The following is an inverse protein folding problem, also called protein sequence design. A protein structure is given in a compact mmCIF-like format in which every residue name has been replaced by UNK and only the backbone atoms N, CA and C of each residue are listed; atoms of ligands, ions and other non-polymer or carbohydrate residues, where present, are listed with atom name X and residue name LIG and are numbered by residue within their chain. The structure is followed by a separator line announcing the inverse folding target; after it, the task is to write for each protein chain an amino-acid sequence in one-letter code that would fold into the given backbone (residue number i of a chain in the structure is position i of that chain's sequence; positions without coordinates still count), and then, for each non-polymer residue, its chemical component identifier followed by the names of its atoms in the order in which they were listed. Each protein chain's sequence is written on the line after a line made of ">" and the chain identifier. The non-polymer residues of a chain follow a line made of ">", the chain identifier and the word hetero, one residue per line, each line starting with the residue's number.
data_IF_798000344929
#
_entry.id   IF_798000344929
#
_cell.length_a   1.000
_cell.length_b   1.000
_cell.length_c   1.000
_cell.angle_alpha   90.00
_cell.angle_beta   90.00
_cell.angle_gamma   90.00
#
_symmetry.space_group_name_H-M   'P 1'
#
loop_
_entity.id
_entity.type
_entity.pdbx_description
1 polymer ?
#
# COMPACT_ATOMS: atom_id res chain seq x y z
N UNK A 1 -19.65 44.68 59.52
CA UNK A 1 -18.84 44.44 58.45
C UNK A 1 -18.21 43.53 57.73
N UNK A 2 -17.83 42.69 58.54
CA UNK A 2 -16.97 41.41 58.10
C UNK A 2 -17.66 40.33 57.20
N UNK A 3 -19.49 40.56 57.37
CA UNK A 3 -19.68 39.43 56.30
C UNK A 3 -19.92 40.07 54.94
N UNK A 4 -19.56 41.03 54.23
CA UNK A 4 -20.10 41.80 52.67
C UNK A 4 -18.42 41.03 52.18
N UNK A 5 -17.11 41.43 53.19
CA UNK A 5 -15.83 40.94 52.80
C UNK A 5 -16.11 39.68 52.41
N UNK A 6 -16.02 38.46 53.27
CA UNK A 6 -16.31 36.96 52.15
C UNK A 6 -17.37 36.78 51.58
N UNK A 7 -17.97 37.03 50.97
CA UNK A 7 -18.89 37.16 50.07
C UNK A 7 -18.55 37.96 48.37
N UNK A 8 -17.48 39.05 49.13
CA UNK A 8 -16.48 38.83 47.92
C UNK A 8 -15.40 38.03 47.61
N UNK A 9 -14.57 37.88 48.39
CA UNK A 9 -13.42 37.03 48.39
C UNK A 9 -13.94 35.08 47.32
N UNK A 10 -15.23 34.86 48.25
CA UNK A 10 -15.73 33.84 47.49
C UNK A 10 -15.92 33.76 45.92
N UNK A 11 -16.89 34.75 45.35
CA UNK A 11 -16.98 35.10 44.10
C UNK A 11 -15.85 35.17 43.09
N UNK A 12 -14.88 35.73 43.58
CA UNK A 12 -13.48 35.87 43.12
C UNK A 12 -13.00 34.28 43.02
N UNK A 13 -12.50 33.58 43.78
CA UNK A 13 -12.25 32.47 44.15
C UNK A 13 -13.19 31.29 43.20
N UNK A 14 -14.21 31.73 42.47
CA UNK A 14 -15.34 31.12 41.95
C UNK A 14 -14.78 31.11 40.43
N UNK A 15 -14.54 32.48 40.15
CA UNK A 15 -14.07 33.20 39.08
C UNK A 15 -12.75 32.44 38.73
N UNK A 16 -11.60 32.86 39.35
CA UNK A 16 -10.56 31.97 39.11
C UNK A 16 -10.59 30.53 39.02
N UNK A 17 -11.68 29.76 39.75
CA UNK A 17 -11.55 28.34 39.41
C UNK A 17 -12.20 28.23 37.82
N UNK A 18 -12.98 28.98 37.38
CA UNK A 18 -13.87 28.70 36.08
C UNK A 18 -12.72 29.25 34.82
N UNK A 19 -12.16 29.92 35.54
CA UNK A 19 -11.06 30.76 34.26
C UNK A 19 -10.14 29.56 33.88
N UNK A 20 -9.48 28.98 35.24
CA UNK A 20 -8.24 27.59 35.34
C UNK A 20 -9.13 26.75 34.56
N UNK A 21 -10.61 26.35 34.40
CA UNK A 21 -11.07 25.31 34.21
C UNK A 21 -10.81 25.38 32.50
N UNK A 22 -11.46 26.31 32.05
CA UNK A 22 -11.54 27.03 30.83
C UNK A 22 -10.35 27.22 30.20
N UNK A 23 -9.12 27.72 30.85
CA UNK A 23 -7.99 27.44 30.03
C UNK A 23 -7.11 26.14 29.96
N UNK A 24 -7.79 24.79 31.04
CA UNK A 24 -6.96 23.68 30.66
C UNK A 24 -7.92 22.92 29.62
N UNK A 25 -8.78 23.01 29.48
CA UNK A 25 -9.61 22.62 28.21
C UNK A 25 -9.31 23.37 26.69
N UNK A 26 -8.92 24.35 26.68
CA UNK A 26 -8.32 24.78 25.84
C UNK A 26 -7.02 24.47 25.16
N UNK A 27 -6.11 24.21 26.04
CA UNK A 27 -4.85 23.59 26.04
C UNK A 27 -4.89 21.93 25.78
N UNK A 28 -5.70 21.09 26.23
CA UNK A 28 -6.03 20.09 26.34
C UNK A 28 -6.47 19.88 24.31
N UNK A 29 -7.58 20.84 24.37
CA UNK A 29 -8.05 20.63 22.79
C UNK A 29 -7.09 21.22 21.48
N UNK A 30 -6.38 22.42 21.65
CA UNK A 30 -4.87 22.28 20.87
C UNK A 30 -4.13 21.53 21.09
N UNK A 31 -3.58 20.27 22.29
CA UNK A 31 -2.67 19.35 21.69
C UNK A 31 -3.27 18.26 21.61
N UNK A 32 -4.54 18.05 21.44
CA UNK A 32 -5.34 17.13 21.07
C UNK A 32 -5.24 17.20 18.90
N UNK A 33 -5.41 18.14 19.02
CA UNK A 33 -5.59 18.86 17.30
C UNK A 33 -3.98 19.00 17.07
N UNK A 34 -3.12 19.31 17.27
CA UNK A 34 -1.69 18.89 17.02
C UNK A 34 -1.18 17.58 17.12
N UNK A 35 -1.62 16.63 18.00
CA UNK A 35 -1.64 15.74 17.86
C UNK A 35 -2.27 14.47 16.46
N UNK A 36 -3.71 14.99 15.81
CA UNK A 36 -4.43 15.11 15.12
C UNK A 36 -3.29 15.61 13.90
N UNK A 37 -3.08 16.49 13.40
CA UNK A 37 -2.06 17.59 12.50
C UNK A 37 -0.92 16.62 12.68
N UNK A 38 -0.34 16.27 13.10
CA UNK A 38 1.03 15.30 13.27
C UNK A 38 1.13 14.19 13.08
N UNK A 39 -0.32 13.55 12.99
CA UNK A 39 -0.33 11.86 12.68
C UNK A 39 -1.23 12.15 11.43
N UNK A 40 -1.36 13.51 10.32
CA UNK A 40 -1.07 13.72 8.96
C UNK A 40 0.16 13.94 8.56
N UNK A 41 0.59 13.25 8.93
CA UNK A 41 2.59 12.94 8.28
C UNK A 41 2.13 12.67 6.97
N UNK A 42 2.40 13.71 6.35
CA UNK A 42 2.94 14.34 5.09
C UNK A 42 3.65 12.62 4.54
N UNK A 43 2.74 12.38 3.87
CA UNK A 43 3.71 11.62 2.28
C UNK A 43 4.00 12.15 1.60
N UNK A 44 5.11 12.90 1.87
CA UNK A 44 5.74 14.03 0.91
C UNK A 44 7.23 12.89 0.55
N UNK A 45 7.03 12.12 -0.44
CA UNK A 45 7.70 11.22 -0.74
C UNK A 45 7.48 10.30 -2.10
N UNK A 46 6.49 10.41 -2.91
CA UNK A 46 6.02 9.90 -4.00
C UNK A 46 5.84 11.71 -4.99
N UNK A 47 7.00 11.52 -6.13
CA UNK A 47 7.23 12.68 -7.07
C UNK A 47 5.85 12.17 -7.49
N UNK A 48 5.07 13.69 -8.38
CA UNK A 48 4.38 13.69 -8.65
C UNK A 48 4.04 13.27 -10.15
N UNK A 49 3.29 11.63 -9.75
CA UNK A 49 3.35 10.66 -10.81
C UNK A 49 2.01 11.83 -11.69
N UNK A 50 2.51 12.28 -12.62
CA UNK A 50 2.25 13.05 -13.76
C UNK A 50 1.14 11.76 -14.33
N UNK A 51 -0.58 12.53 -13.76
CA UNK A 51 -1.50 11.76 -14.14
C UNK A 51 -1.45 11.68 -16.00
N UNK A 52 -0.87 11.03 -15.99
CA UNK A 52 -1.28 10.95 -18.52
C UNK A 52 -2.69 10.18 -18.27
N UNK A 53 -3.19 10.66 -19.37
CA UNK A 53 -4.42 10.48 -19.46
C UNK A 53 -4.65 8.77 -19.79
N UNK A 54 -5.41 8.17 -19.18
CA UNK A 54 -4.99 6.41 -18.94
C UNK A 54 -5.37 6.15 -20.36
N UNK A 55 -4.93 6.56 -21.60
CA UNK A 55 -6.24 6.34 -23.00
C UNK A 55 -5.61 5.58 -24.10
N UNK A 56 -3.76 5.52 -23.80
CA UNK A 56 -2.87 4.81 -24.44
C UNK A 56 -2.32 3.74 -24.07
N UNK A 57 -2.32 3.14 -23.02
CA UNK A 57 -1.88 1.67 -22.56
C UNK A 57 -2.89 0.90 -22.79
N UNK A 58 -2.87 0.09 -23.61
CA UNK A 58 -3.19 -0.63 -24.64
C UNK A 58 -2.99 -2.02 -23.19
N UNK A 59 -4.41 -2.52 -23.04
CA UNK A 59 -4.54 -3.65 -22.39
C UNK A 59 -3.88 -4.79 -23.51
N UNK A 60 -3.55 -5.68 -22.85
CA UNK A 60 -2.38 -6.72 -23.48
C UNK A 60 -3.65 -7.62 -24.25
N UNK A 61 -3.11 -8.24 -25.31
CA UNK A 61 -4.10 -8.79 -26.15
C UNK A 61 -3.90 -10.08 -25.98
N UNK A 62 -5.06 -11.08 -25.52
CA UNK A 62 -4.05 -12.79 -25.15
C UNK A 62 -3.12 -13.28 -26.19
N UNK A 63 -3.11 -12.93 -27.02
CA UNK A 63 -2.13 -13.61 -28.29
C UNK A 63 -0.56 -13.05 -27.32
N UNK A 64 -0.58 -12.18 -26.48
CA UNK A 64 0.77 -11.65 -26.28
C UNK A 64 0.74 -11.98 -24.76
N UNK A 65 0.50 -13.20 -24.22
CA UNK A 65 1.04 -14.64 -22.83
C UNK A 65 2.33 -14.87 -23.03
N UNK A 66 3.03 -14.48 -23.86
CA UNK A 66 4.47 -14.51 -24.05
C UNK A 66 5.43 -13.49 -24.03
N UNK A 67 4.54 -12.19 -23.66
CA UNK A 67 5.33 -11.32 -22.96
C UNK A 67 5.34 -11.45 -21.34
N UNK A 68 4.91 -12.23 -20.81
CA UNK A 68 4.87 -12.14 -19.52
C UNK A 68 6.15 -13.38 -19.28
N UNK A 69 6.86 -14.28 -20.46
CA UNK A 69 7.79 -14.91 -20.38
C UNK A 69 8.93 -13.92 -19.61
N UNK A 70 9.79 -14.31 -18.86
CA UNK A 70 10.91 -13.30 -17.86
C UNK A 70 11.11 -13.37 -16.70
N UNK A 71 12.20 -13.02 -15.89
CA UNK A 71 12.07 -12.83 -14.96
C UNK A 71 11.72 -11.34 -14.06
N UNK A 72 11.03 -11.40 -12.78
CA UNK A 72 10.30 -10.88 -12.57
C UNK A 72 11.27 -10.87 -10.92
N UNK A 73 11.82 -9.26 -10.76
CA UNK A 73 12.27 -8.93 -9.80
C UNK A 73 11.31 -7.88 -8.81
N UNK A 74 11.61 -7.84 -7.40
CA UNK A 74 10.73 -7.23 -6.38
C UNK A 74 10.31 -7.45 -4.97
N UNK A 75 9.62 -6.74 -4.34
CA UNK A 75 9.76 -7.41 -2.49
C UNK A 75 8.32 -8.15 -2.18
N UNK A 76 7.97 -8.42 -1.38
CA UNK A 76 6.93 -9.07 -0.46
C UNK A 76 7.09 -8.11 0.72
N UNK A 77 5.73 -7.76 1.14
CA UNK A 77 5.44 -7.16 2.51
C UNK A 77 4.85 -7.94 3.05
N UNK A 78 5.23 -8.34 4.16
CA UNK A 78 4.01 -9.07 5.55
C UNK A 78 3.30 -8.36 6.21
N UNK A 79 2.18 -9.09 6.79
CA UNK A 79 1.27 -8.52 7.70
C UNK A 79 1.96 -7.63 8.71
N UNK A 80 3.26 -8.42 9.48
CA UNK A 80 3.97 -7.74 10.24
C UNK A 80 4.57 -5.97 9.60
N UNK A 81 4.50 -6.06 8.76
CA UNK A 81 5.43 -4.96 7.87
C UNK A 81 6.24 -5.39 7.39
N UNK A 82 7.33 -6.41 7.35
CA UNK A 82 8.55 -6.75 7.54
C UNK A 82 8.51 -6.93 5.38
N UNK A 83 9.65 -6.71 5.52
CA UNK A 83 9.82 -6.51 3.74
C UNK A 83 10.82 -7.88 3.40
N UNK A 84 10.84 -8.52 1.95
CA UNK A 84 11.52 -9.35 1.86
C UNK A 84 11.87 -9.14 0.40
N UNK A 85 13.06 -9.51 -0.50
CA UNK A 85 13.51 -9.26 -1.50
C UNK A 85 12.73 -10.77 -2.57
N UNK A 86 12.20 -10.60 -3.70
CA UNK A 86 11.59 -11.52 -4.36
C UNK A 86 11.84 -11.80 -6.10
N UNK A 87 12.01 -12.56 -6.38
CA UNK A 87 12.45 -13.67 -7.56
C UNK A 87 11.39 -14.08 -7.99
N UNK A 88 10.82 -13.69 -8.98
CA UNK A 88 9.62 -14.97 -10.06
C UNK A 88 10.09 -14.84 -11.33
N UNK A 89 10.43 -16.15 -11.54
CA UNK A 89 10.62 -16.37 -12.97
C UNK A 89 9.48 -17.22 -13.33
N UNK A 90 8.93 -16.53 -14.67
CA UNK A 90 7.70 -17.16 -15.63
C UNK A 90 8.10 -17.74 -16.64
N UNK A 91 7.87 -19.16 -17.11
CA UNK A 91 8.50 -20.32 -18.12
C UNK A 91 6.93 -20.99 -18.63
N UNK A 92 7.39 -21.32 -19.90
CA UNK A 92 6.39 -22.73 -20.31
C UNK A 92 5.34 -22.49 -20.24
N UNK A 93 4.82 -21.33 -20.94
CA UNK A 93 3.89 -20.87 -20.80
C UNK A 93 2.66 -21.09 -21.94
N UNK A 94 1.82 -22.13 -21.93
CA UNK A 94 0.82 -22.96 -22.52
C UNK A 94 -0.58 -22.03 -22.94
N UNK A 95 -0.09 -21.54 -24.83
CA UNK A 95 -1.26 -20.30 -25.23
C UNK A 95 -2.95 -21.21 -25.04
N UNK A 96 -2.76 -22.91 -24.93
CA UNK A 96 -4.07 -23.45 -25.25
C UNK A 96 -5.19 -23.69 -23.95
N UNK A 97 -4.42 -23.20 -22.69
CA UNK A 97 -5.45 -23.24 -21.64
C UNK A 97 -4.74 -21.44 -20.76
N UNK A 98 -4.01 -20.93 -21.59
CA UNK A 98 -3.53 -19.71 -20.39
C UNK A 98 -2.65 -19.97 -19.62
N UNK A 99 -2.16 -21.18 -19.38
CA UNK A 99 -1.28 -21.69 -18.41
C UNK A 99 0.25 -21.15 -18.46
N UNK A 100 0.43 -21.23 -17.18
CA UNK A 100 2.52 -21.09 -16.80
C UNK A 100 2.88 -21.75 -16.15
N UNK A 101 4.26 -22.10 -16.36
CA UNK A 101 4.80 -22.45 -14.73
C UNK A 101 5.85 -21.17 -14.36
N UNK A 102 6.06 -21.10 -13.05
CA UNK A 102 6.58 -20.15 -12.13
C UNK A 102 7.30 -21.07 -11.02
N UNK A 103 8.73 -20.10 -11.16
CA UNK A 103 9.59 -20.31 -9.96
C UNK A 103 9.78 -18.89 -9.16
N UNK A 104 9.10 -18.83 -7.95
CA UNK A 104 9.56 -17.71 -6.97
C UNK A 104 10.65 -18.08 -5.64
N UNK A 105 11.19 -17.06 -5.27
CA UNK A 105 12.48 -17.15 -4.50
C UNK A 105 11.83 -16.02 -3.96
N UNK A 106 11.59 -16.05 -2.31
CA UNK A 106 11.67 -14.79 -1.61
C UNK A 106 12.96 -15.20 -0.54
N UNK A 107 13.42 -13.97 -0.14
CA UNK A 107 14.79 -13.98 0.55
C UNK A 107 15.63 -14.81 0.21
N UNK A 108 16.58 -15.68 0.97
CA UNK A 108 17.71 -16.25 0.45
C UNK A 108 17.37 -18.15 0.72
N UNK A 109 16.43 -18.09 1.56
CA UNK A 109 15.92 -19.16 2.12
C UNK A 109 14.71 -20.22 1.26
N UNK A 110 13.75 -18.93 0.99
CA UNK A 110 12.22 -19.97 0.39
C UNK A 110 12.65 -20.01 -1.20
N UNK A 111 11.93 -21.07 -1.79
CA UNK A 111 11.76 -21.47 -3.03
C UNK A 111 10.28 -22.42 -3.30
N UNK A 112 9.57 -21.27 -3.94
CA UNK A 112 8.06 -22.52 -4.82
C UNK A 112 8.73 -22.51 -5.93
N UNK A 113 7.76 -23.59 -6.50
CA UNK A 113 7.38 -24.00 -7.82
C UNK A 113 6.14 -24.04 -8.00
N UNK A 114 5.31 -23.11 -9.08
CA UNK A 114 3.64 -23.50 -9.10
C UNK A 114 3.45 -23.36 -10.34
N UNK A 115 2.00 -23.74 -10.49
CA UNK A 115 1.28 -23.21 -12.02
C UNK A 115 0.47 -21.87 -11.52
N UNK A 116 0.63 -20.93 -12.91
CA UNK A 116 -0.51 -19.72 -12.87
C UNK A 116 -1.17 -19.93 -13.95
N UNK A 117 -2.34 -19.07 -14.12
CA UNK A 117 -3.51 -19.10 -14.95
C UNK A 117 -2.94 -17.25 -15.26
N UNK A 118 -3.49 -17.02 -16.83
CA UNK A 118 -3.45 -15.66 -17.06
C UNK A 118 -5.18 -15.57 -17.37
N UNK A 119 -5.48 -14.43 -17.22
CA UNK A 119 -7.28 -13.93 -17.16
C UNK A 119 -7.04 -12.46 -17.63
N UNK A 120 -6.77 -12.90 -19.18
CA UNK A 120 -6.31 -11.18 -19.80
C UNK A 120 -7.48 -10.36 -19.91
N UNK A 121 -8.68 -10.80 -19.41
CA UNK A 121 -9.88 -9.66 -19.74
C UNK A 121 -9.89 -8.85 -18.50
N UNK A 122 -9.23 -9.45 -17.60
CA UNK A 122 -9.02 -8.93 -16.05
C UNK A 122 -8.21 -7.83 -15.91
N UNK A 123 -7.20 -8.56 -16.62
CA UNK A 123 -5.33 -7.95 -16.21
C UNK A 123 -4.97 -8.45 -14.94
N UNK A 124 -5.03 -9.86 -14.51
CA UNK A 124 -4.58 -11.08 -13.75
C UNK A 124 -4.48 -11.83 -14.04
N UNK A 125 -2.79 -11.82 -14.04
CA UNK A 125 -2.21 -13.34 -13.33
C UNK A 125 -2.69 -14.35 -11.93
N UNK A 126 -3.19 -15.61 -11.88
CA UNK A 126 -3.50 -16.13 -11.03
C UNK A 126 -2.39 -16.91 -10.43
N UNK A 127 -1.62 -16.89 -9.48
CA UNK A 127 -0.61 -17.61 -8.83
C UNK A 127 -1.11 -18.82 -7.83
N UNK A 128 -1.23 -19.86 -8.03
CA UNK A 128 -1.53 -20.94 -6.82
C UNK A 128 -0.80 -20.52 -5.34
N UNK A 129 0.51 -20.30 -5.21
CA UNK A 129 0.98 -19.98 -3.93
C UNK A 129 1.11 -18.25 -3.84
N UNK A 130 0.91 -17.37 -4.81
CA UNK A 130 1.10 -16.23 -4.39
C UNK A 130 -0.23 -15.45 -4.31
N UNK A 131 -1.58 -15.78 -4.96
CA UNK A 131 -2.56 -15.52 -5.21
C UNK A 131 -3.03 -14.69 -6.37
N UNK A 132 -3.51 -13.81 -6.49
CA UNK A 132 -3.63 -12.93 -7.49
C UNK A 132 -3.12 -11.53 -7.83
N UNK A 133 -2.24 -11.85 -8.78
CA UNK A 133 -1.62 -10.30 -9.29
C UNK A 133 -2.22 -9.93 -10.68
N UNK A 134 -2.58 -8.14 -10.19
CA UNK A 134 -2.65 -7.80 -11.64
C UNK A 134 -1.36 -7.20 -12.03
N UNK A 135 -1.69 -7.17 -13.34
CA UNK A 135 -0.23 -6.90 -14.44
C UNK A 135 -0.38 -5.56 -15.25
N UNK A 136 0.24 -4.75 -15.52
CA UNK A 136 0.02 -3.51 -16.11
C UNK A 136 1.79 -2.97 -16.91
N UNK A 137 1.70 -2.41 -17.58
CA UNK A 137 3.12 -1.94 -18.26
C UNK A 137 3.37 -0.51 -17.98
N UNK A 138 4.21 -0.07 -17.75
CA UNK A 138 4.27 1.33 -17.29
C UNK A 138 5.18 1.72 -18.28
N UNK A 139 5.65 3.14 -18.67
CA UNK A 139 6.04 4.05 -19.64
C UNK A 139 7.47 3.56 -20.00
N UNK A 140 7.96 2.78 -19.28
CA UNK A 140 9.33 1.83 -19.56
C UNK A 140 9.41 0.60 -20.65
N UNK A 141 7.77 0.62 -20.60
CA UNK A 141 7.18 -1.39 -21.78
C UNK A 141 7.63 -2.02 -20.15
N UNK A 142 7.71 -1.93 -19.22
CA UNK A 142 7.96 -3.36 -18.12
C UNK A 142 6.95 -3.24 -17.63
N UNK A 143 6.67 -4.56 -17.44
CA UNK A 143 5.69 -4.92 -16.88
C UNK A 143 6.07 -4.93 -15.25
N UNK A 144 4.20 -4.63 -14.28
CA UNK A 144 4.48 -4.62 -13.16
C UNK A 144 3.50 -5.66 -12.46
N UNK A 145 3.84 -5.98 -12.04
CA UNK A 145 2.86 -7.31 -11.16
C UNK A 145 2.54 -6.96 -9.75
N UNK A 146 1.12 -6.55 -9.40
CA UNK A 146 0.93 -6.38 -8.13
C UNK A 146 -0.02 -7.04 -7.45
N UNK A 147 0.05 -7.36 -6.12
CA UNK A 147 -1.27 -8.05 -5.44
C UNK A 147 -2.82 -7.13 -5.61
N UNK A 148 -3.56 -7.94 -6.52
CA UNK A 148 -4.83 -7.55 -6.75
C UNK A 148 -6.04 -7.38 -5.53
N UNK A 149 -5.89 -6.22 -5.05
CA UNK A 149 -6.95 -5.44 -4.08
C UNK A 149 -6.74 -5.91 -3.16
N UNK A 150 -5.87 -6.12 -1.79
CA UNK A 150 -5.70 -6.01 -0.50
C UNK A 150 -6.33 -6.96 0.06
N UNK A 151 -7.23 -8.64 -0.11
CA UNK A 151 -7.12 -9.10 0.49
C UNK A 151 -6.44 -10.33 1.00
N UNK A 152 -5.11 -10.14 0.45
CA UNK A 152 -4.02 -10.94 0.90
C UNK A 152 -3.32 -10.44 2.00
N UNK A 153 -2.94 -11.19 3.23
CA UNK A 153 -1.68 -11.17 4.05
C UNK A 153 -0.56 -10.90 4.34
N UNK A 154 -0.12 -10.66 2.42
CA UNK A 154 0.62 -10.40 1.69
C UNK A 154 0.69 -9.62 0.59
N UNK A 155 1.11 -8.49 0.35
CA UNK A 155 1.25 -7.87 -0.45
C UNK A 155 2.70 -8.27 -1.46
N UNK A 156 2.64 -8.09 -2.43
CA UNK A 156 3.81 -8.81 -4.15
C UNK A 156 3.66 -7.32 -4.71
N UNK A 157 5.14 -6.74 -4.80
CA UNK A 157 5.16 -5.67 -6.09
C UNK A 157 6.62 -6.28 -6.85
N UNK A 158 5.98 -6.75 -8.17
CA UNK A 158 7.48 -7.20 -8.76
C UNK A 158 7.84 -6.30 -10.03
N UNK A 159 8.58 -6.39 -11.09
CA UNK A 159 8.75 -5.48 -11.93
C UNK A 159 10.15 -6.64 -12.75
N UNK A 160 9.45 -6.47 -14.19
CA UNK A 160 10.12 -7.42 -15.14
C UNK A 160 11.47 -6.91 -15.51
N UNK A 161 12.53 -7.70 -15.07
CA UNK A 161 13.82 -7.56 -15.43
C UNK A 161 13.76 -7.50 -16.96
N UNK A 162 14.84 -6.15 -17.46
CA UNK A 162 15.08 -5.70 -18.56
C UNK A 162 16.25 -6.19 -19.07
N UNK A 163 16.00 -7.39 -19.69
CA UNK A 163 17.72 -7.87 -20.31
C UNK A 163 18.20 -6.95 -21.46
#
# INVERSE_FOLDING_TARGET
>A
MAKLLYTQSNKRLILIKSFVGVLIFTILGVMIYLVFQNNSSDEKGYDKIQSFEADDYKSLNINDISILLGNYQGVRENVDGSIEAVLMQISDVKAHDNSFSYVLNIGTNTRFSGIGQLIAEKELIIADMIGDLKYSINYNKQIILKTSDSQSNTKYKLIQEMR
#
